data_IF_804061021657
#
_entry.id   IF_804061021657
#
_cell.length_a   1.000
_cell.length_b   1.000
_cell.length_c   1.000
_cell.angle_alpha   90.00
_cell.angle_beta   90.00
_cell.angle_gamma   90.00
#
_symmetry.space_group_name_H-M   'P 1'
#
loop_
_entity.id
_entity.type
_entity.pdbx_description
1 polymer ?
#
# COMPACT_ATOMS: atom_id res chain seq x y z
N UNK A 1 6.83 24.48 5.00
CA UNK A 1 8.26 24.71 4.17
C UNK A 1 7.70 25.13 3.03
N UNK A 2 8.62 26.44 3.04
CA UNK A 2 8.42 27.35 1.89
C UNK A 2 9.38 26.59 0.64
N UNK A 3 8.95 26.25 -0.58
CA UNK A 3 9.89 25.87 -1.64
C UNK A 3 10.97 26.32 -2.23
N UNK A 4 12.31 25.76 -1.75
CA UNK A 4 13.33 26.03 -2.04
C UNK A 4 13.38 25.69 -3.63
N UNK A 5 13.54 26.31 -4.50
CA UNK A 5 13.60 25.78 -5.97
C UNK A 5 14.80 25.92 -6.35
N UNK A 6 15.58 26.44 -5.62
CA UNK A 6 17.25 26.51 -5.55
C UNK A 6 17.70 25.26 -6.18
N UNK A 7 18.15 24.82 -7.28
CA UNK A 7 18.79 23.77 -8.15
C UNK A 7 17.83 22.98 -9.46
N UNK A 8 16.50 23.25 -9.35
CA UNK A 8 15.43 22.80 -10.46
C UNK A 8 15.94 23.70 -11.52
N UNK A 9 16.51 22.97 -12.45
CA UNK A 9 16.68 23.38 -13.84
C UNK A 9 15.02 23.47 -14.67
N UNK A 10 14.36 24.46 -14.41
CA UNK A 10 12.92 24.29 -15.17
C UNK A 10 13.32 24.18 -16.83
N UNK A 11 14.12 24.67 -16.78
CA UNK A 11 14.19 24.64 -18.30
C UNK A 11 14.72 23.34 -19.39
N UNK A 12 15.58 22.63 -18.40
CA UNK A 12 15.82 21.31 -18.76
C UNK A 12 14.67 20.42 -18.07
N UNK A 13 14.03 20.37 -17.77
CA UNK A 13 12.64 19.44 -17.51
C UNK A 13 12.17 20.18 -18.48
N UNK A 14 11.34 21.04 -18.88
CA UNK A 14 10.51 21.74 -20.17
C UNK A 14 11.13 21.06 -20.98
N UNK A 15 12.22 21.21 -21.57
CA UNK A 15 12.79 19.98 -22.97
C UNK A 15 12.97 18.41 -22.57
N UNK A 16 12.77 17.85 -21.49
CA UNK A 16 12.58 16.91 -21.04
C UNK A 16 11.43 16.25 -21.87
N UNK A 17 10.19 17.63 -20.84
CA UNK A 17 9.03 17.28 -21.14
C UNK A 17 8.25 17.29 -22.92
N UNK A 18 8.58 18.30 -23.22
CA UNK A 18 8.50 19.24 -24.50
C UNK A 18 8.96 17.41 -25.80
N UNK A 19 10.26 16.83 -25.79
CA UNK A 19 10.48 15.91 -26.31
C UNK A 19 10.06 14.35 -25.81
N UNK A 20 9.22 14.29 -25.15
CA UNK A 20 8.72 13.22 -24.56
C UNK A 20 8.12 12.44 -25.72
N UNK A 21 8.13 11.48 -26.40
CA UNK A 21 7.68 10.39 -27.52
C UNK A 21 6.80 10.07 -26.91
N UNK A 22 6.92 9.49 -25.76
CA UNK A 22 5.83 8.51 -24.89
C UNK A 22 5.20 8.76 -23.70
N UNK A 23 4.64 10.52 -24.23
CA UNK A 23 4.48 11.06 -22.96
C UNK A 23 2.36 10.41 -23.18
N UNK A 24 1.71 10.45 -23.79
CA UNK A 24 0.33 9.58 -23.90
C UNK A 24 0.34 8.39 -23.27
N UNK A 25 1.51 7.48 -22.85
CA UNK A 25 1.82 6.22 -21.85
C UNK A 25 1.23 6.32 -20.23
N UNK A 26 2.07 7.99 -20.25
CA UNK A 26 2.15 8.69 -18.68
C UNK A 26 1.07 8.93 -18.15
N UNK A 27 -0.26 8.81 -18.88
CA UNK A 27 -1.66 9.38 -17.73
C UNK A 27 -2.06 7.69 -17.78
N UNK A 28 -2.11 7.80 -16.27
CA UNK A 28 -2.61 6.49 -15.18
C UNK A 28 -3.94 7.36 -14.40
N UNK A 29 -4.63 6.27 -14.09
CA UNK A 29 -5.63 6.72 -12.85
C UNK A 29 -5.00 6.59 -11.92
N UNK A 30 -5.69 7.63 -10.71
CA UNK A 30 -5.45 7.22 -9.33
C UNK A 30 -6.41 7.81 -8.80
N UNK A 31 -6.47 7.54 -7.31
CA UNK A 31 -7.46 7.91 -6.50
C UNK A 31 -7.31 9.00 -6.27
N UNK A 32 -7.83 10.13 -6.51
CA UNK A 32 -8.06 11.83 -6.30
C UNK A 32 -8.81 11.89 -5.00
N UNK A 33 -10.13 11.41 -4.37
CA UNK A 33 -10.68 11.77 -3.42
C UNK A 33 -11.23 9.87 -2.90
N UNK A 34 -11.78 9.59 -1.54
CA UNK A 34 -12.37 8.47 -1.48
C UNK A 34 -13.73 8.32 -3.00
N UNK A 35 -13.54 7.41 -3.63
CA UNK A 35 -14.25 6.68 -4.58
C UNK A 35 -14.15 7.61 -6.02
N UNK A 36 -13.21 8.86 -5.81
CA UNK A 36 -13.00 9.46 -7.04
C UNK A 36 -11.87 8.73 -7.55
N UNK A 37 -12.30 8.53 -9.22
CA UNK A 37 -11.22 8.02 -9.64
C UNK A 37 -10.59 9.28 -11.06
N UNK A 38 -9.52 10.02 -11.31
CA UNK A 38 -8.93 10.28 -12.10
C UNK A 38 -8.38 10.54 -12.70
N UNK A 39 -7.26 10.75 -13.79
CA UNK A 39 -6.34 10.57 -14.39
C UNK A 39 -5.39 11.33 -14.22
N UNK A 40 -4.12 11.18 -14.32
CA UNK A 40 -3.21 11.80 -13.26
C UNK A 40 -1.67 11.67 -14.86
N UNK A 41 -1.34 12.82 -15.41
CA UNK A 41 -0.31 12.41 -15.93
C UNK A 41 1.14 12.59 -14.68
N UNK A 42 1.58 11.17 -15.02
CA UNK A 42 2.37 10.64 -14.15
C UNK A 42 3.80 10.96 -14.97
N UNK A 43 4.16 12.29 -14.34
CA UNK A 43 5.57 12.20 -14.84
C UNK A 43 6.58 13.03 -14.05
N UNK A 44 7.36 12.14 -13.32
CA UNK A 44 8.59 12.87 -12.10
C UNK A 44 9.29 13.98 -12.64
N UNK A 45 9.54 14.66 -13.76
CA UNK A 45 9.61 15.87 -14.15
C UNK A 45 9.00 17.01 -14.01
N UNK A 46 7.32 16.76 -13.88
CA UNK A 46 6.46 17.88 -13.11
C UNK A 46 6.07 17.52 -11.99
N UNK A 47 5.97 16.40 -11.14
CA UNK A 47 5.34 15.83 -9.85
C UNK A 47 6.80 16.23 -9.30
N UNK A 48 6.59 17.29 -7.88
CA UNK A 48 7.50 17.44 -6.78
C UNK A 48 8.20 16.33 -6.11
N UNK A 49 6.84 15.52 -5.27
CA UNK A 49 7.23 14.54 -5.16
C UNK A 49 6.44 13.30 -5.30
N UNK A 50 7.31 12.49 -6.14
CA UNK A 50 6.25 11.25 -6.93
C UNK A 50 6.15 10.02 -5.76
N UNK A 51 7.11 10.02 -4.71
CA UNK A 51 7.10 8.56 -3.45
C UNK A 51 7.04 7.30 -4.33
N UNK A 52 8.14 7.57 -5.14
CA UNK A 52 8.04 6.50 -6.48
C UNK A 52 8.11 4.95 -5.79
N UNK A 53 9.01 4.65 -4.37
CA UNK A 53 8.98 3.60 -3.81
C UNK A 53 7.29 3.10 -3.24
N UNK A 54 6.32 4.34 -3.55
CA UNK A 54 4.89 3.97 -3.23
C UNK A 54 4.18 3.74 -4.01
N UNK A 55 4.35 4.85 -4.96
CA UNK A 55 3.63 4.96 -6.20
C UNK A 55 3.73 3.90 -7.56
N UNK A 56 4.99 3.37 -7.47
CA UNK A 56 5.61 2.61 -8.55
C UNK A 56 4.66 1.08 -8.42
N UNK A 57 5.06 0.75 -7.11
CA UNK A 57 4.14 -0.52 -6.84
C UNK A 57 2.71 -0.61 -6.90
N UNK A 58 1.51 0.61 -6.90
CA UNK A 58 0.76 0.58 -7.76
C UNK A 58 0.14 0.85 -9.18
N UNK A 59 1.02 1.67 -9.79
CA UNK A 59 0.76 1.73 -11.50
C UNK A 59 0.67 0.35 -12.00
N UNK A 60 0.98 -1.01 -11.04
CA UNK A 60 0.97 -2.44 -11.76
C UNK A 60 -0.40 -2.95 -10.61
N UNK A 61 -0.16 -4.14 -11.10
CA UNK A 61 -2.12 -5.20 -10.56
C UNK A 61 -1.38 -5.22 -8.64
N UNK A 62 -2.00 -4.02 -7.78
CA UNK A 62 -1.65 -4.57 -6.67
C UNK A 62 -2.36 -3.83 -5.92
N UNK A 63 -2.68 -4.20 -4.23
CA UNK A 63 -3.25 -3.69 -3.28
C UNK A 63 -3.02 -2.75 -2.42
N UNK A 64 -3.80 -1.99 -1.89
CA UNK A 64 -2.50 -0.85 -0.77
C UNK A 64 -3.62 -0.60 0.21
N UNK A 65 -3.37 -0.51 1.35
CA UNK A 65 -4.18 -0.03 2.76
C UNK A 65 -3.86 1.05 3.02
N UNK A 66 -4.95 2.13 3.30
CA UNK A 66 -4.38 3.33 3.98
C UNK A 66 -5.06 4.08 4.75
N UNK A 67 -3.87 4.40 5.50
CA UNK A 67 -4.05 4.61 7.05
C UNK A 67 -3.53 6.21 7.75
N UNK A 68 -4.35 6.93 8.45
CA UNK A 68 -3.82 8.12 8.79
C UNK A 68 -2.77 7.69 10.12
N UNK A 69 -1.79 8.20 10.75
CA UNK A 69 -1.05 8.52 11.84
C UNK A 69 -1.67 8.88 12.24
N UNK A 70 -2.45 9.70 12.52
CA UNK A 70 -3.13 10.91 13.45
C UNK A 70 -4.32 11.46 13.07
N UNK A 71 -5.13 10.93 13.64
CA UNK A 71 -6.87 11.21 13.52
C UNK A 71 -7.22 13.09 13.90
N UNK A 72 -6.99 13.84 13.78
CA UNK A 72 -7.99 15.10 14.16
C UNK A 72 -10.01 15.24 14.35
N UNK A 73 -10.13 14.69 13.82
CA UNK A 73 -11.84 14.20 14.07
C UNK A 73 -11.92 14.08 15.82
N UNK A 74 -13.14 14.59 16.05
CA UNK A 74 -13.59 14.09 17.32
C UNK A 74 -14.18 12.73 17.14
N UNK A 75 -15.12 12.60 15.73
CA UNK A 75 -16.20 11.91 15.59
C UNK A 75 -15.93 10.23 15.69
N UNK A 76 -14.38 10.04 15.85
CA UNK A 76 -13.81 8.60 15.63
C UNK A 76 -13.14 8.15 14.32
N UNK A 77 -12.53 6.62 14.55
CA UNK A 77 -11.81 6.62 13.14
C UNK A 77 -12.30 6.73 12.02
N UNK A 78 -12.42 6.95 10.77
CA UNK A 78 -13.10 7.18 9.30
C UNK A 78 -11.85 6.45 8.29
N UNK A 79 -10.68 6.76 8.93
CA UNK A 79 -9.59 7.00 7.98
C UNK A 79 -8.68 5.45 7.05
N UNK A 80 -9.82 4.48 7.10
CA UNK A 80 -9.14 3.46 6.69
C UNK A 80 -10.09 2.98 4.98
N UNK A 81 -8.96 2.71 3.94
CA UNK A 81 -9.37 2.90 2.45
C UNK A 81 -8.43 1.74 2.05
N UNK A 82 -8.89 0.51 1.65
CA UNK A 82 -8.62 -0.14 0.13
C UNK A 82 -8.77 0.64 -0.41
N UNK A 83 -7.16 0.86 -1.66
CA UNK A 83 -6.94 1.24 -2.76
C UNK A 83 -6.39 0.46 -3.71
N UNK A 84 -6.78 -0.18 -5.37
CA UNK A 84 -5.76 -0.07 -6.21
C UNK A 84 -5.23 0.70 -7.24
N UNK A 85 -5.12 1.38 -6.88
CA UNK A 85 -4.46 2.73 -7.74
C UNK A 85 -3.40 3.39 -6.87
N UNK A 86 -2.57 3.95 -7.46
CA UNK A 86 -1.97 5.45 -6.71
C UNK A 86 -2.75 6.42 -6.41
N UNK A 87 -2.52 7.10 -5.33
CA UNK A 87 -3.28 7.77 -4.71
C UNK A 87 -2.50 9.44 -4.36
N UNK A 88 -3.30 10.28 -4.21
CA UNK A 88 -2.91 11.65 -3.69
C UNK A 88 -2.49 12.23 -2.27
N UNK A 89 -1.87 12.43 -1.84
CA UNK A 89 -1.31 12.63 -0.53
C UNK A 89 -2.93 13.51 0.47
N UNK A 90 -3.47 14.32 -0.45
CA UNK A 90 -4.59 14.82 0.73
C UNK A 90 -6.06 14.11 0.17
N UNK A 91 -5.90 12.80 0.36
CA UNK A 91 -6.99 11.63 -0.05
C UNK A 91 -8.29 11.78 1.17
N UNK A 92 -7.91 11.80 2.78
CA UNK A 92 -8.51 12.44 3.91
C UNK A 92 -8.52 13.68 3.76
N UNK A 93 -9.80 14.19 4.53
CA UNK A 93 -9.89 15.22 5.16
C UNK A 93 -9.62 15.44 6.82
N UNK A 94 -7.84 15.57 6.22
CA UNK A 94 -7.45 15.66 7.96
C UNK A 94 -6.16 17.71 8.07
N UNK A 95 -6.36 18.36 9.14
CA UNK A 95 -5.53 19.07 9.31
C UNK A 95 -4.16 18.61 10.10
N UNK A 96 -3.84 17.19 10.43
CA UNK A 96 -3.08 16.42 11.06
C UNK A 96 -1.49 15.90 10.58
N UNK A 97 -2.36 15.41 8.75
CA UNK A 97 -1.57 15.37 8.67
C UNK A 97 -1.85 14.42 6.69
N UNK A 98 -1.11 13.55 6.26
CA UNK A 98 -1.68 12.81 4.79
C UNK A 98 -1.45 11.59 5.62
N UNK A 99 -2.20 10.37 4.48
CA UNK A 99 -2.52 9.08 4.15
C UNK A 99 -1.18 8.63 4.44
N UNK A 100 -0.94 7.45 4.80
CA UNK A 100 0.14 6.80 5.08
C UNK A 100 -0.65 5.90 4.27
N UNK A 101 0.47 5.51 2.60
CA UNK A 101 0.00 3.74 2.29
C UNK A 101 0.92 2.87 2.61
N UNK A 102 -0.04 2.06 2.46
CA UNK A 102 0.62 0.03 2.77
C UNK A 102 0.72 -0.48 1.72
N UNK A 103 1.43 -0.71 0.63
CA UNK A 103 1.33 -1.59 -0.67
C UNK A 103 1.29 -2.75 -0.30
N UNK A 104 0.09 -4.18 0.23
CA UNK A 104 0.60 -5.10 -0.44
C UNK A 104 1.93 -5.83 -1.01
N UNK A 105 2.52 -5.71 -2.14
CA UNK A 105 3.07 -5.90 -2.57
C UNK A 105 4.14 -5.04 -3.54
N UNK A 106 5.41 -5.83 -3.22
CA UNK A 106 6.75 -4.82 -3.68
C UNK A 106 6.96 -5.35 -5.07
N UNK A 107 7.64 -4.81 -6.17
CA UNK A 107 8.17 -5.49 -7.68
C UNK A 107 9.46 -5.28 -7.51
N UNK A 108 10.58 -5.93 -7.84
CA UNK A 108 11.89 -5.74 -8.28
C UNK A 108 11.45 -4.90 -9.15
N UNK A 109 12.72 -4.13 -9.60
CA UNK A 109 12.97 -3.71 -10.80
C UNK A 109 13.54 -4.57 -11.47
N UNK A 110 12.88 -4.98 -12.88
CA UNK A 110 13.70 -5.94 -14.21
C UNK A 110 14.74 -5.43 -14.44
N UNK A 111 15.36 -4.18 -14.21
CA UNK A 111 16.21 -3.26 -14.58
C UNK A 111 17.42 -3.69 -13.57
N UNK A 112 17.23 -4.10 -12.67
CA UNK A 112 18.25 -4.35 -12.02
C UNK A 112 19.50 -5.14 -11.83
N UNK A 113 19.88 -5.27 -12.73
CA UNK A 113 20.98 -5.68 -13.10
C UNK A 113 21.99 -5.77 -12.06
N UNK A 114 22.03 -6.93 -11.06
CA UNK A 114 23.25 -6.83 -10.21
C UNK A 114 23.23 -5.83 -8.33
N UNK A 115 22.39 -6.91 -8.13
CA UNK A 115 22.72 -7.06 -6.10
C UNK A 115 22.61 -8.88 -5.99
N UNK A 116 23.59 -9.49 -6.20
CA UNK A 116 23.61 -10.85 -6.01
C UNK A 116 23.23 -11.06 -4.38
N UNK A 117 21.68 -11.37 -4.31
CA UNK A 117 21.47 -12.71 -3.03
C UNK A 117 19.87 -12.89 -3.62
N UNK A 118 19.27 -12.72 -4.44
CA UNK A 118 18.12 -14.07 -5.17
C UNK A 118 18.57 -14.93 -5.87
N UNK A 119 18.97 -15.78 -5.12
CA UNK A 119 19.51 -17.35 -5.86
C UNK A 119 18.47 -18.59 -5.21
N UNK A 120 17.05 -17.92 -4.80
CA UNK A 120 15.88 -19.40 -4.46
C UNK A 120 14.82 -19.02 -4.34
N UNK A 121 14.15 -18.24 -6.28
CA UNK A 121 13.12 -18.36 -6.46
C UNK A 121 13.19 -19.01 -8.39
N UNK A 122 13.39 -20.52 -7.98
CA UNK A 122 13.64 -21.81 -9.18
C UNK A 122 11.78 -21.18 -9.26
N UNK A 123 11.21 -20.68 -9.60
CA UNK A 123 9.88 -20.99 -10.35
C UNK A 123 9.27 -19.31 -10.94
N UNK A 124 9.62 -18.76 -11.95
CA UNK A 124 9.47 -17.59 -12.94
C UNK A 124 8.62 -17.87 -13.83
N UNK A 125 7.36 -17.65 -13.67
CA UNK A 125 6.29 -17.42 -14.56
C UNK A 125 5.05 -16.79 -13.75
N UNK A 126 5.02 -15.49 -13.34
CA UNK A 126 4.48 -14.66 -12.98
C UNK A 126 5.37 -13.02 -12.63
N UNK A 127 5.06 -12.12 -13.01
CA UNK A 127 5.73 -10.85 -12.47
C UNK A 127 6.19 -10.88 -11.35
N UNK A 128 7.77 -10.69 -11.06
CA UNK A 128 8.26 -10.55 -10.26
C UNK A 128 7.77 -9.82 -8.59
N UNK A 129 6.66 -9.84 -8.68
CA UNK A 129 6.28 -9.19 -6.96
C UNK A 129 6.46 -10.20 -5.95
N UNK A 130 6.66 -9.57 -4.34
CA UNK A 130 6.53 -10.02 -3.48
C UNK A 130 5.71 -9.68 -2.42
N UNK A 131 5.59 -10.28 -1.36
CA UNK A 131 4.60 -9.64 -0.29
C UNK A 131 5.46 -8.61 0.63
N UNK A 132 5.32 -7.55 0.71
CA UNK A 132 5.39 -6.37 2.09
C UNK A 132 5.02 -6.82 2.90
N UNK A 133 5.42 -8.34 3.84
CA UNK A 133 4.87 -8.34 5.07
C UNK A 133 6.30 -8.90 5.58
N UNK A 134 6.57 -8.70 7.05
CA UNK A 134 7.58 -9.11 7.50
C UNK A 134 7.91 -10.81 8.16
N UNK A 135 8.80 -11.51 8.08
CA UNK A 135 8.94 -12.63 7.70
C UNK A 135 8.59 -12.68 9.31
N UNK A 136 9.11 -12.37 10.39
CA UNK A 136 7.90 -12.36 11.81
C UNK A 136 6.79 -12.23 11.94
N UNK A 137 6.33 -11.53 11.12
CA UNK A 137 4.78 -11.62 11.11
C UNK A 137 4.27 -12.48 10.11
N UNK A 138 4.81 -12.82 9.57
CA UNK A 138 4.16 -14.34 8.75
C UNK A 138 4.18 -15.41 9.30
N UNK A 139 5.49 -15.70 10.23
CA UNK A 139 5.92 -16.97 11.37
C UNK A 139 4.47 -17.03 12.39
N UNK A 140 4.91 -15.91 13.01
CA UNK A 140 3.84 -15.65 14.12
C UNK A 140 1.84 -15.85 13.31
N UNK A 141 1.91 -15.55 12.57
CA UNK A 141 0.22 -15.70 12.10
C UNK A 141 0.24 -16.87 11.78
N UNK A 142 1.44 -17.77 11.36
CA UNK A 142 1.43 -19.20 10.45
C UNK A 142 1.32 -20.17 11.89
N UNK A 143 1.94 -20.27 13.18
CA UNK A 143 2.03 -20.61 13.93
C UNK A 143 0.58 -20.27 15.22
N UNK A 144 -0.22 -18.91 14.87
CA UNK A 144 -1.34 -19.21 16.00
C UNK A 144 -2.37 -19.55 15.15
N UNK A 145 -2.39 -19.79 13.59
CA UNK A 145 -3.31 -20.05 12.84
C UNK A 145 -3.23 -21.54 12.50
N UNK A 146 -2.02 -22.53 12.49
CA UNK A 146 -1.72 -23.32 12.51
C UNK A 146 -1.88 -23.81 10.59
N UNK A 147 -1.11 -22.84 9.81
CA UNK A 147 -1.83 -22.57 8.47
C UNK A 147 -0.21 -22.13 7.98
N UNK A 148 0.18 -22.51 6.40
CA UNK A 148 1.09 -22.67 6.10
C UNK A 148 0.82 -21.03 4.76
N UNK A 149 2.04 -20.41 5.15
CA UNK A 149 2.12 -19.20 4.27
C UNK A 149 2.42 -19.32 2.46
N UNK A 150 1.19 -18.97 1.79
CA UNK A 150 2.06 -18.76 0.45
C UNK A 150 2.31 -17.33 -0.20
N UNK A 151 3.10 -17.38 -0.82
CA UNK A 151 3.84 -15.87 -1.38
C UNK A 151 3.43 -14.94 -1.83
N UNK A 152 1.84 -15.25 -2.56
CA UNK A 152 1.30 -14.80 -3.70
C UNK A 152 0.07 -15.00 -3.35
N UNK A 153 -0.85 -14.15 -3.84
CA UNK A 153 -2.48 -14.63 -3.86
C UNK A 153 -3.32 -14.91 -2.44
N UNK A 154 -4.87 -15.62 -2.36
CA UNK A 154 -5.30 -16.18 -1.67
C UNK A 154 -4.76 -17.76 -1.30
N UNK A 155 -4.69 -18.32 0.33
CA UNK A 155 -4.53 -19.24 0.57
C UNK A 155 -5.92 -20.06 0.46
N UNK A 156 -6.11 -21.65 0.55
CA UNK A 156 -7.20 -22.49 0.67
C UNK A 156 -7.90 -22.15 1.95
N UNK A 157 -7.36 -21.55 3.14
CA UNK A 157 -7.62 -21.15 4.51
C UNK A 157 -8.19 -22.30 5.09
N UNK A 158 -7.28 -23.47 4.58
CA UNK A 158 -7.85 -24.66 5.17
C UNK A 158 -6.08 -25.14 5.71
N UNK A 159 -5.36 -25.29 4.78
CA UNK A 159 -4.11 -25.37 5.47
C UNK A 159 -3.30 -24.61 4.76
N UNK A 160 -3.29 -23.42 3.92
CA UNK A 160 -2.76 -22.02 3.66
C UNK A 160 -3.45 -20.99 3.60
N UNK A 161 -2.68 -19.80 4.18
CA UNK A 161 -3.18 -18.18 3.85
C UNK A 161 -2.25 -17.91 2.67
N UNK A 162 -2.10 -16.51 2.39
CA UNK A 162 -1.70 -15.71 1.03
C UNK A 162 -1.80 -14.41 2.22
N UNK A 163 -0.59 -13.16 1.10
CA UNK A 163 -0.75 -11.71 1.40
C UNK A 163 -2.25 -11.10 1.28
N UNK A 164 -3.12 -11.51 0.49
CA UNK A 164 -4.60 -10.88 0.73
C UNK A 164 -5.75 -11.75 1.65
N UNK A 165 -5.50 -12.82 1.95
CA UNK A 165 -6.07 -13.20 3.07
C UNK A 165 -5.56 -11.92 4.33
N UNK A 166 -3.95 -12.01 4.83
CA UNK A 166 -3.94 -10.79 5.46
C UNK A 166 -4.44 -9.35 5.07
N UNK A 167 -3.94 -9.08 4.21
CA UNK A 167 -4.88 -7.65 3.97
C UNK A 167 -6.55 -7.74 4.13
N UNK A 168 -7.59 -8.60 3.92
CA UNK A 168 -8.66 -8.73 4.01
C UNK A 168 -8.62 -8.36 5.59
N UNK A 169 -8.34 -9.94 6.01
CA UNK A 169 -8.59 -10.09 7.61
C UNK A 169 -7.85 -8.63 8.25
N UNK A 170 -6.89 -7.79 8.03
CA UNK A 170 -6.70 -6.43 8.57
C UNK A 170 -7.68 -5.08 8.00
N UNK A 171 -8.15 -5.71 6.79
CA UNK A 171 -9.16 -4.60 6.44
C UNK A 171 -10.78 -4.78 7.08
N UNK A 172 -11.08 -5.75 7.48
CA UNK A 172 -12.17 -6.05 8.41
C UNK A 172 -12.07 -6.19 10.05
N UNK A 173 -10.71 -6.04 10.36
CA UNK A 173 -10.24 -6.06 12.06
C UNK A 173 -10.82 -4.39 12.08
N UNK A 174 -9.69 -3.22 11.02
CA UNK A 174 -10.06 -1.89 11.60
C UNK A 174 -11.25 -1.38 10.84
N UNK A 175 -12.26 -2.31 10.78
CA UNK A 175 -13.60 -1.82 10.09
C UNK A 175 -14.70 -2.24 11.76
N UNK A 176 -13.73 -2.93 12.27
CA UNK A 176 -14.67 -3.52 13.52
C UNK A 176 -14.96 -2.59 14.33
N UNK A 177 -16.35 -1.59 14.83
CA UNK A 177 -16.94 -1.08 15.99
C UNK A 177 -15.91 -1.58 17.14
N UNK A 178 -16.25 -2.05 17.24
CA UNK A 178 -15.08 -3.04 19.19
C UNK A 178 -13.58 -2.81 18.62
N UNK A 179 -13.19 -2.97 18.05
CA UNK A 179 -11.68 -2.30 17.74
C UNK A 179 -11.67 -0.99 17.56
N UNK A 180 -12.10 -0.31 16.72
CA UNK A 180 -12.40 1.29 17.11
C UNK A 180 -12.89 2.21 18.41
N UNK A 181 -13.41 1.67 18.97
CA UNK A 181 -13.88 2.02 20.18
C UNK A 181 -12.88 1.38 21.24
N UNK A 182 -12.27 0.18 21.20
CA UNK A 182 -11.07 -0.15 22.07
C UNK A 182 -9.99 0.61 21.93
N UNK A 183 -9.33 1.05 20.49
CA UNK A 183 -8.02 1.85 20.36
C UNK A 183 -8.23 3.00 20.15
N UNK A 184 -9.43 3.67 20.29
CA UNK A 184 -9.99 4.98 19.96
C UNK A 184 -8.66 5.47 20.08
N UNK A 185 -8.04 6.18 21.19
CA UNK A 185 -7.57 6.47 21.93
C UNK A 185 -6.02 6.53 20.80
N UNK A 186 -5.40 5.55 20.83
CA UNK A 186 -3.91 4.73 20.59
C UNK A 186 -4.29 5.55 18.87
N UNK A 187 -5.51 5.16 17.86
CA UNK A 187 -5.74 5.59 16.51
C UNK A 187 -5.57 6.90 16.20
N UNK A 188 -5.70 7.87 17.57
CA UNK A 188 -5.70 9.30 17.47
C UNK A 188 -4.54 10.42 17.42
N UNK A 189 -3.59 9.05 18.06
CA UNK A 189 -1.70 9.27 18.14
C UNK A 189 -1.01 8.79 17.50
N UNK A 190 -1.07 7.38 16.80
CA UNK A 190 -0.13 6.60 16.52
C UNK A 190 -0.57 5.88 15.03
N UNK A 191 0.25 4.99 14.37
CA UNK A 191 -0.53 3.75 13.51
C UNK A 191 -1.63 2.94 13.79
N UNK A 192 -2.23 2.27 13.58
CA UNK A 192 -2.84 1.28 13.67
C UNK A 192 -2.42 0.28 14.10
N UNK A 193 -2.29 -0.76 15.41
CA UNK A 193 -1.79 -1.70 15.75
C UNK A 193 -2.68 -2.96 15.27
N UNK A 194 -2.39 -3.89 13.99
CA UNK A 194 -2.99 -5.09 14.19
C UNK A 194 -3.37 -6.41 15.21
N UNK A 195 -4.43 -6.31 16.16
CA UNK A 195 -4.17 -7.73 16.63
C UNK A 195 -4.41 -8.84 15.98
N UNK A 196 -3.94 -9.94 16.27
CA UNK A 196 -3.60 -11.34 15.59
C UNK A 196 -4.65 -12.32 16.30
N UNK A 197 -5.69 -13.17 15.78
CA UNK A 197 -6.53 -14.30 16.12
C UNK A 197 -5.75 -15.32 16.43
N UNK A 198 -6.11 -16.17 16.96
CA UNK A 198 -5.81 -17.59 16.77
C UNK A 198 -7.06 -18.75 16.77
N UNK A 199 -8.25 -17.44 16.63
CA UNK A 199 -9.55 -18.39 16.12
C UNK A 199 -9.29 -18.49 14.58
N UNK A 200 -9.02 -19.92 13.76
CA UNK A 200 -9.15 -20.15 12.39
C UNK A 200 -10.67 -19.77 11.85
N UNK A 201 -11.30 -20.14 12.77
CA UNK A 201 -12.79 -19.94 12.53
C UNK A 201 -13.38 -18.11 11.95
N UNK A 202 -12.91 -17.49 12.96
CA UNK A 202 -12.90 -16.00 12.75
C UNK A 202 -11.79 -15.75 11.73
N UNK A 203 -11.11 -16.35 11.40
CA UNK A 203 -10.13 -15.58 10.72
C UNK A 203 -10.78 -16.04 9.21
N UNK A 204 -11.14 -17.04 9.15
CA UNK A 204 -12.02 -17.58 7.67
C UNK A 204 -13.21 -16.55 7.58
N UNK A 205 -13.64 -16.37 8.55
CA UNK A 205 -15.22 -15.30 8.57
C UNK A 205 -14.84 -13.88 8.06
N UNK A 206 -13.22 -13.82 8.30
CA UNK A 206 -13.14 -12.13 7.87
C UNK A 206 -12.33 -12.22 6.75
N UNK A 207 -12.17 -13.14 5.95
CA UNK A 207 -11.10 -13.16 4.70
C UNK A 207 -12.56 -13.73 3.58
N UNK A 208 -12.72 -13.53 2.66
CA UNK A 208 -13.43 -14.05 1.52
C UNK A 208 -13.34 -14.90 1.20
#
# INVERSE_FOLDING_TARGET
QAYDLKGIDITEKRKKVRYDHEWNKKFVQCVWRPLDIRFLYYNTELIDRPCRQITEPLLQSNLALLAMRQIALHNGCSHFLAVNYPVIDRIFYSNKGAASVFPLYLYSDIDTKKSQQSLLNLNASQESRHANLSPTFIDDTAKRLTLRFIPDGTGDLKKTFGPEDMFYYTYAVFHSPTYRTRYAEFLKIDFPRLPLTSDLALFKTLTP
#
